data_IF_684489002675
#
_entry.id   IF_684489002675
#
_cell.length_a   1.000
_cell.length_b   1.000
_cell.length_c   1.000
_cell.angle_alpha   90.00
_cell.angle_beta   90.00
_cell.angle_gamma   90.00
#
_symmetry.space_group_name_H-M   'P 1'
#
loop_
_entity.id
_entity.type
_entity.pdbx_description
1 polymer ?
#
# COMPACT_ATOMS: atom_id res chain seq x y z
N UNK A 1 7.18 3.75 -17.93
CA UNK A 1 7.00 3.26 -16.40
C UNK A 1 7.42 2.01 -16.34
N UNK A 2 8.24 1.72 -15.24
CA UNK A 2 8.75 0.08 -15.23
C UNK A 2 8.78 -0.04 -13.86
N UNK A 3 8.08 -1.26 -13.29
CA UNK A 3 7.78 -1.27 -11.51
C UNK A 3 9.19 -3.14 -11.47
N UNK A 4 9.46 -2.76 -10.65
CA UNK A 4 10.12 -4.24 -10.19
C UNK A 4 10.56 -4.10 -8.92
N UNK A 5 11.33 -5.42 -8.15
CA UNK A 5 11.51 -5.45 -7.32
C UNK A 5 12.51 -4.02 -6.59
N UNK A 6 12.58 -3.67 -5.58
CA UNK A 6 13.47 -3.29 -4.76
C UNK A 6 14.56 -3.62 -4.30
N UNK A 7 15.44 -2.80 -4.68
CA UNK A 7 17.21 -3.25 -4.00
C UNK A 7 17.75 -2.08 -3.31
N UNK A 8 18.76 -2.37 -2.80
CA UNK A 8 19.71 -2.14 -2.08
C UNK A 8 19.68 -0.16 -2.44
N UNK A 9 19.97 0.01 -3.43
CA UNK A 9 20.06 1.70 -4.17
C UNK A 9 18.76 2.38 -3.92
N UNK A 10 17.51 1.25 -3.67
CA UNK A 10 16.10 1.98 -3.81
C UNK A 10 16.05 2.55 -2.46
N UNK A 11 16.69 2.34 -1.46
CA UNK A 11 16.39 2.79 -0.07
C UNK A 11 16.10 4.00 0.14
N UNK A 12 17.30 5.14 -0.39
CA UNK A 12 16.37 6.42 0.23
C UNK A 12 15.90 7.00 -0.93
N UNK A 13 15.82 6.95 -2.06
CA UNK A 13 14.54 7.00 -2.82
C UNK A 13 12.91 6.35 -2.08
N UNK A 14 12.88 5.48 -1.44
CA UNK A 14 11.67 5.08 -0.98
C UNK A 14 11.69 5.52 0.54
N UNK A 15 12.64 5.92 1.10
CA UNK A 15 12.71 6.58 2.28
C UNK A 15 12.16 7.87 1.94
N UNK A 16 12.75 8.64 0.98
CA UNK A 16 12.12 9.89 0.97
C UNK A 16 10.59 10.09 0.78
N UNK A 17 10.23 9.05 -0.26
CA UNK A 17 8.60 9.07 -0.37
C UNK A 17 7.80 8.56 0.95
N UNK A 18 8.13 7.71 1.50
CA UNK A 18 7.77 7.43 2.73
C UNK A 18 7.48 8.44 3.51
N UNK A 19 8.61 8.99 4.10
CA UNK A 19 8.92 10.33 4.56
C UNK A 19 7.83 11.60 4.60
N UNK A 20 7.59 11.68 3.39
CA UNK A 20 7.01 12.96 2.72
C UNK A 20 4.95 12.67 2.85
N UNK A 21 4.65 11.15 2.70
CA UNK A 21 3.98 10.79 2.36
C UNK A 21 3.08 10.60 3.99
N UNK A 22 3.59 9.81 5.03
CA UNK A 22 3.37 10.00 6.55
C UNK A 22 3.50 10.98 7.11
N UNK A 23 4.20 12.18 6.75
CA UNK A 23 4.36 13.40 7.17
C UNK A 23 3.06 14.05 7.44
N UNK A 24 2.22 14.15 6.91
CA UNK A 24 1.08 14.82 6.43
C UNK A 24 -0.14 13.77 7.63
N UNK A 25 -0.05 13.02 8.18
CA UNK A 25 -0.49 12.49 9.40
C UNK A 25 -2.17 12.09 8.60
N UNK A 26 -2.32 12.02 7.45
CA UNK A 26 -3.82 11.69 7.06
C UNK A 26 -4.06 10.58 6.52
N UNK A 27 -2.98 9.23 5.95
CA UNK A 27 -3.23 8.31 5.24
C UNK A 27 -2.86 7.37 5.70
N UNK A 28 -2.21 7.69 6.87
CA UNK A 28 -1.42 6.03 7.41
C UNK A 28 -1.19 6.39 9.04
N UNK A 29 -1.85 5.33 9.53
CA UNK A 29 -1.38 5.08 11.17
C UNK A 29 0.31 4.59 11.72
N UNK A 30 0.91 5.61 10.96
CA UNK A 30 2.05 5.65 11.47
C UNK A 30 2.64 7.06 11.87
N UNK A 31 3.85 6.94 12.62
CA UNK A 31 4.19 8.20 13.20
C UNK A 31 5.06 8.79 12.34
N UNK A 32 4.44 10.14 12.47
CA UNK A 32 5.01 10.95 11.64
C UNK A 32 6.78 11.29 11.47
N UNK A 33 7.11 11.06 12.97
CA UNK A 33 8.54 11.62 13.37
C UNK A 33 9.06 10.05 13.75
N UNK A 34 8.61 9.01 12.45
CA UNK A 34 9.38 8.11 12.30
C UNK A 34 10.56 8.31 11.57
N UNK A 35 11.61 7.23 12.41
CA UNK A 35 12.95 7.11 11.45
C UNK A 35 12.89 6.27 10.50
N UNK A 36 14.51 7.34 9.48
CA UNK A 36 14.81 5.88 8.37
C UNK A 36 14.79 4.61 8.28
N UNK A 37 16.06 4.27 9.96
CA UNK A 37 15.67 2.98 10.31
C UNK A 37 14.56 2.11 10.41
N UNK A 38 13.83 2.57 11.10
CA UNK A 38 12.55 1.93 11.61
C UNK A 38 11.44 1.89 10.14
N UNK A 39 11.82 2.91 9.58
CA UNK A 39 11.22 2.52 7.95
C UNK A 39 11.56 2.25 7.20
N UNK A 40 12.58 1.72 6.99
CA UNK A 40 13.66 0.70 6.28
C UNK A 40 12.91 -0.64 6.84
N UNK A 41 12.97 -0.85 7.89
CA UNK A 41 12.70 -1.90 8.88
C UNK A 41 12.02 -2.08 8.41
N UNK A 42 10.60 -1.63 8.46
CA UNK A 42 9.01 -1.70 8.29
C UNK A 42 8.85 -2.13 7.04
N UNK A 43 9.47 -1.92 6.34
CA UNK A 43 9.32 -1.95 4.54
C UNK A 43 10.18 -2.80 4.12
N UNK A 44 10.83 -3.45 4.27
CA UNK A 44 11.85 -4.59 4.31
C UNK A 44 11.88 -5.66 5.14
N UNK A 45 10.76 -6.00 5.90
CA UNK A 45 10.54 -6.96 6.92
C UNK A 45 10.65 -8.46 5.81
N UNK A 46 11.02 -9.62 6.52
CA UNK A 46 11.45 -10.78 6.09
C UNK A 46 10.54 -11.50 5.48
N UNK A 47 8.78 -11.55 5.72
CA UNK A 47 8.03 -11.80 4.48
C UNK A 47 7.35 -10.44 3.88
N UNK A 48 8.38 -9.87 3.85
CA UNK A 48 7.67 -8.46 2.69
C UNK A 48 8.48 -8.49 1.28
N UNK A 49 7.75 -8.34 0.46
CA UNK A 49 8.27 -7.89 -1.17
C UNK A 49 8.19 -6.61 -1.37
N UNK A 50 8.94 -5.99 -1.35
CA UNK A 50 8.94 -4.40 -1.58
C UNK A 50 9.36 -4.37 -3.18
N UNK A 51 8.55 -3.03 -3.80
CA UNK A 51 8.68 -3.22 -4.97
C UNK A 51 8.63 -1.75 -5.50
N UNK A 52 9.56 -0.79 -6.55
CA UNK A 52 9.35 0.36 -7.11
C UNK A 52 8.72 0.58 -8.44
N UNK A 53 8.30 2.01 -8.60
CA UNK A 53 7.89 2.31 -9.86
C UNK A 53 9.17 3.20 -10.28
N UNK A 54 9.51 2.88 -11.25
CA UNK A 54 10.21 3.84 -12.17
C UNK A 54 10.28 4.47 -13.03
N UNK A 55 9.86 5.78 -13.49
CA UNK A 55 9.86 6.62 -14.55
C UNK A 55 10.87 7.68 -14.59
N UNK A 56 11.20 7.97 -15.65
CA UNK A 56 12.18 8.68 -16.15
C UNK A 56 13.43 8.66 -15.51
N UNK A 57 13.83 7.64 -14.85
CA UNK A 57 15.31 6.94 -14.10
C UNK A 57 14.79 7.42 -12.97
N UNK A 58 14.07 7.96 -12.28
CA UNK A 58 13.46 8.33 -10.92
C UNK A 58 12.49 7.56 -10.34
N UNK A 59 12.43 7.21 -8.67
CA UNK A 59 11.55 6.08 -8.36
C UNK A 59 10.23 7.39 -7.58
N UNK A 60 9.55 7.13 -8.25
CA UNK A 60 8.24 7.84 -8.26
C UNK A 60 7.09 7.08 -7.57
N UNK A 61 7.16 5.88 -7.28
CA UNK A 61 6.03 4.75 -6.23
C UNK A 61 6.81 4.02 -5.76
N UNK A 62 6.39 3.28 -4.37
CA UNK A 62 6.43 2.09 -3.72
C UNK A 62 5.36 1.17 -3.45
N UNK A 63 5.54 0.02 -3.24
CA UNK A 63 4.19 -0.98 -2.37
C UNK A 63 4.95 -2.14 -1.99
N UNK A 64 4.47 -2.61 -0.94
CA UNK A 64 5.16 -3.99 -0.20
C UNK A 64 3.79 -4.88 -0.37
N UNK A 65 4.42 -6.13 -0.56
CA UNK A 65 3.09 -6.86 -0.99
C UNK A 65 3.65 -8.24 0.62
N UNK A 66 2.59 -8.28 1.34
CA UNK A 66 2.90 -9.42 2.49
C UNK A 66 1.96 -10.41 2.56
N UNK A 67 1.41 -11.38 3.53
CA UNK A 67 0.50 -12.25 4.10
C UNK A 67 0.23 -11.25 4.88
N UNK A 68 -1.33 -11.20 5.05
CA UNK A 68 -2.17 -10.15 6.05
C UNK A 68 -1.61 -10.84 7.27
N UNK A 69 -2.21 -12.73 7.56
CA UNK A 69 -1.71 -12.96 8.47
C UNK A 69 -0.89 -13.90 8.40
N UNK A 70 -0.67 -14.74 10.00
CA UNK A 70 0.21 -15.77 9.40
C UNK A 70 -0.15 -17.28 9.64
N UNK A 71 0.16 -18.18 9.62
CA UNK A 71 -0.61 -19.33 9.54
C UNK A 71 -1.37 -19.66 8.84
N UNK A 72 -2.82 -20.13 9.35
CA UNK A 72 -3.91 -20.24 8.35
C UNK A 72 -4.41 -19.00 8.02
N UNK A 73 -3.69 -17.67 8.21
CA UNK A 73 -4.44 -16.93 7.49
C UNK A 73 -3.60 -16.21 6.22
N UNK A 74 -2.32 -17.23 6.24
CA UNK A 74 -1.47 -16.43 5.24
C UNK A 74 -1.70 -16.75 3.82
N UNK A 75 -2.63 -17.45 3.64
CA UNK A 75 -2.94 -17.45 2.25
C UNK A 75 -3.84 -15.95 1.49
N UNK A 76 -4.20 -14.98 2.20
CA UNK A 76 -4.69 -13.68 2.04
C UNK A 76 -3.44 -12.75 2.56
N UNK A 77 -3.18 -12.13 1.20
CA UNK A 77 -2.14 -10.99 1.00
C UNK A 77 -2.74 -9.44 1.61
N UNK A 78 -2.01 -9.30 1.92
CA UNK A 78 -2.25 -7.36 2.78
C UNK A 78 -0.92 -7.06 1.51
N UNK A 79 -0.50 -5.12 1.18
CA UNK A 79 -0.43 -4.70 0.55
C UNK A 79 -0.54 -2.60 1.29
N UNK A 80 0.44 -2.15 0.82
CA UNK A 80 0.77 -0.86 1.10
C UNK A 80 1.31 -0.34 0.28
N UNK A 81 0.67 1.15 -0.76
CA UNK A 81 1.18 1.82 -1.90
C UNK A 81 1.58 3.52 -1.57
N UNK A 82 3.24 3.77 -1.64
CA UNK A 82 3.07 4.92 -1.52
C UNK A 82 3.64 5.72 -2.84
N UNK A 83 2.67 6.63 -3.43
CA UNK A 83 3.55 8.07 -4.58
C UNK A 83 3.86 9.03 -3.89
N UNK A 84 5.03 9.83 -4.75
CA UNK A 84 5.54 10.23 -4.44
C UNK A 84 4.80 11.51 -4.55
N UNK A 85 4.78 12.60 -3.61
CA UNK A 85 3.62 13.88 -3.68
C UNK A 85 3.67 14.50 -5.15
N UNK A 86 4.98 14.95 -5.42
CA UNK A 86 5.24 15.48 -7.21
C UNK A 86 4.66 14.59 -8.14
N UNK A 87 4.49 13.62 -8.07
CA UNK A 87 4.17 12.22 -8.84
C UNK A 87 2.34 11.72 -9.26
N UNK A 88 1.97 12.28 -8.29
CA UNK A 88 0.63 12.00 -8.07
C UNK A 88 -0.64 12.52 -8.99
N UNK A 89 -1.35 11.63 -9.33
CA UNK A 89 -2.26 12.21 -10.91
C UNK A 89 -1.90 11.33 -11.98
N UNK A 90 -0.40 10.91 -11.68
CA UNK A 90 -0.12 9.99 -13.02
C UNK A 90 -0.61 8.83 -13.47
N UNK A 91 -1.42 8.48 -12.78
CA UNK A 91 -1.59 6.87 -12.21
C UNK A 91 -0.39 6.24 -11.97
N UNK A 92 -0.04 6.19 -11.48
CA UNK A 92 1.34 5.30 -10.76
C UNK A 92 1.05 4.65 -9.65
N UNK A 93 -0.52 4.83 -8.64
CA UNK A 93 -0.94 4.06 -8.04
C UNK A 93 -1.97 3.05 -8.52
N UNK A 94 -2.35 3.16 -9.67
CA UNK A 94 -2.74 2.58 -10.55
C UNK A 94 -2.43 1.27 -11.39
N UNK A 95 -1.34 1.76 -11.76
CA UNK A 95 -0.17 0.68 -12.27
C UNK A 95 0.57 0.38 -10.97
N UNK A 96 0.99 0.91 -10.25
CA UNK A 96 1.49 -0.50 -9.07
C UNK A 96 0.52 -1.35 -8.11
N UNK A 97 -0.91 -1.03 -8.33
CA UNK A 97 -2.03 -1.88 -7.98
C UNK A 97 -2.25 -3.49 -8.89
N UNK A 98 -2.26 -2.83 -10.12
CA UNK A 98 -2.52 -3.66 -11.23
C UNK A 98 -1.18 -4.82 -10.87
N UNK A 99 0.13 -4.20 -11.25
CA UNK A 99 1.18 -4.88 -10.56
C UNK A 99 1.44 -5.98 -9.29
N UNK A 100 0.60 -5.10 -7.99
CA UNK A 100 0.57 -6.00 -6.99
C UNK A 100 -0.16 -7.05 -7.17
N UNK A 101 -1.77 -7.13 -7.72
CA UNK A 101 -2.82 -8.10 -8.08
C UNK A 101 -1.73 -9.39 -8.59
N UNK A 102 -1.09 -9.03 -9.73
CA UNK A 102 -0.60 -9.71 -10.83
C UNK A 102 0.53 -10.76 -9.87
N UNK A 103 1.91 -9.83 -8.73
CA UNK A 103 2.28 -10.09 -8.30
C UNK A 103 1.86 -11.27 -6.96
N UNK A 104 0.54 -11.09 -6.75
CA UNK A 104 0.05 -11.60 -5.56
C UNK A 104 -0.41 -12.91 -5.85
N UNK A 105 -1.10 -13.16 -7.43
CA UNK A 105 -1.44 -14.16 -8.09
C UNK A 105 -0.55 -15.02 -8.27
N UNK A 106 0.78 -14.66 -8.90
CA UNK A 106 1.90 -15.09 -8.76
C UNK A 106 2.43 -15.83 -7.57
N UNK A 107 2.47 -15.53 -6.41
CA UNK A 107 2.76 -16.09 -5.33
C UNK A 107 2.03 -16.85 -4.75
N UNK A 108 0.83 -17.08 -5.29
CA UNK A 108 -0.35 -17.68 -4.91
C UNK A 108 -1.37 -17.88 -3.71
N UNK A 109 -1.21 -16.51 -3.81
CA UNK A 109 -2.56 -15.53 -2.82
C UNK A 109 -3.66 -15.88 -3.11
N UNK A 110 -4.72 -16.52 -2.86
CA UNK A 110 -6.21 -16.37 -2.30
C UNK A 110 -7.14 -15.35 -2.57
N UNK A 111 -6.82 -14.27 -1.89
CA UNK A 111 -7.38 -13.23 -1.63
C UNK A 111 -6.37 -11.85 -1.21
N UNK A 112 -6.96 -10.49 -1.23
CA UNK A 112 -5.99 -9.66 -0.84
C UNK A 112 -7.28 -8.36 -0.34
N UNK A 113 -6.37 -7.93 0.85
CA UNK A 113 -7.53 -7.36 2.21
C UNK A 113 -6.46 -6.34 2.57
N UNK A 114 -7.20 -4.90 2.69
CA UNK A 114 -6.23 -3.76 3.10
C UNK A 114 -7.21 -3.75 4.44
N UNK A 115 -6.26 -3.37 5.78
CA UNK A 115 -7.40 -3.63 7.09
C UNK A 115 -7.50 -2.32 7.59
N UNK A 116 -6.74 -1.33 6.59
CA UNK A 116 -7.17 0.55 7.30
C UNK A 116 -7.22 1.34 6.19
N UNK A 117 -7.93 1.46 5.52
CA UNK A 117 -8.59 2.65 4.03
C UNK A 117 -8.94 3.64 5.33
N UNK A 118 -8.73 4.67 5.21
CA UNK A 118 -8.68 5.81 6.25
C UNK A 118 -9.86 6.61 4.83
N UNK A 119 -11.48 6.72 5.55
CA UNK A 119 -12.38 6.95 4.89
C UNK A 119 -12.55 8.26 4.10
N UNK A 120 -11.24 9.26 4.60
CA UNK A 120 -11.26 10.85 3.68
C UNK A 120 -10.27 10.72 2.58
N UNK A 121 -10.01 9.23 2.33
CA UNK A 121 -8.64 8.60 1.40
C UNK A 121 -9.68 8.63 0.02
N UNK A 122 -10.52 9.42 -0.61
CA UNK A 122 -11.06 9.24 -1.49
C UNK A 122 -10.67 8.67 -2.88
N UNK A 123 -9.70 8.95 -2.90
CA UNK A 123 -9.04 9.00 -4.14
C UNK A 123 -8.21 7.04 -4.38
N UNK A 124 -7.73 6.89 -3.19
CA UNK A 124 -7.58 5.24 -3.39
C UNK A 124 -8.53 4.51 -2.41
N UNK A 125 -9.58 5.00 -2.63
CA UNK A 125 -10.98 3.63 -1.80
C UNK A 125 -11.51 3.85 -3.64
N UNK A 126 -11.85 5.14 -4.55
CA UNK A 126 -11.99 4.83 -6.01
C UNK A 126 -11.23 4.12 -6.84
N UNK A 127 -9.53 4.19 -6.66
CA UNK A 127 -9.10 3.42 -7.27
C UNK A 127 -9.20 2.05 -6.98
N UNK A 128 -9.38 1.52 -5.53
CA UNK A 128 -9.34 -0.14 -5.03
C UNK A 128 -10.80 -0.54 -5.75
N UNK A 129 -11.75 -0.02 -6.05
CA UNK A 129 -12.76 -0.05 -6.22
C UNK A 129 -13.45 -0.50 -8.20
N UNK A 130 -12.21 0.45 -8.61
CA UNK A 130 -12.15 0.11 -9.86
C UNK A 130 -11.09 -1.19 -10.01
N UNK A 131 -10.36 -1.47 -9.24
CA UNK A 131 -9.53 -2.59 -9.30
C UNK A 131 -10.57 -3.75 -8.75
N UNK A 132 -11.63 -3.94 -8.13
CA UNK A 132 -12.36 -5.02 -8.04
C UNK A 132 -12.77 -5.20 -6.31
N UNK A 133 -12.13 -3.86 -5.82
CA UNK A 133 -12.15 -4.46 -3.92
C UNK A 133 -13.41 -3.72 -3.65
N UNK A 134 -13.78 -4.67 -2.46
CA UNK A 134 -15.14 -4.27 -1.88
C UNK A 134 -15.17 -3.37 -0.38
N UNK A 135 -15.92 -2.55 -0.26
CA UNK A 135 -15.82 -2.25 1.74
C UNK A 135 -16.41 -3.72 2.10
N UNK A 136 -15.87 -4.48 2.97
CA UNK A 136 -16.31 -5.37 3.90
C UNK A 136 -16.67 -5.12 4.95
N UNK A 137 -16.27 -3.81 5.72
CA UNK A 137 -16.25 -3.59 7.13
C UNK A 137 -15.85 -1.77 7.30
N UNK A 138 -16.44 -1.35 8.16
CA UNK A 138 -16.34 -0.23 8.59
C UNK A 138 -15.84 0.10 10.06
N UNK A 139 -14.63 0.26 10.14
CA UNK A 139 -14.45 0.54 11.78
C UNK A 139 -14.36 1.83 12.60
N UNK A 140 -15.67 2.39 13.05
CA UNK A 140 -15.99 3.68 13.59
C UNK A 140 -14.96 4.58 14.36
N UNK A 141 -14.73 5.60 13.74
CA UNK A 141 -13.82 6.46 14.61
C UNK A 141 -12.20 6.12 14.72
N UNK A 142 -11.72 5.17 14.03
CA UNK A 142 -10.56 4.01 14.24
C UNK A 142 -9.72 4.63 14.19
N UNK A 143 -9.13 6.56 13.15
CA UNK A 143 -8.12 7.16 12.96
C UNK A 143 -8.82 8.72 13.29
N UNK A 144 -7.92 8.97 14.06
CA UNK A 144 -7.47 10.23 14.03
C UNK A 144 -6.62 11.34 13.32
N UNK A 145 -7.96 12.38 12.65
CA UNK A 145 -7.38 12.99 11.62
C UNK A 145 -6.83 14.18 12.12
N UNK A 146 -5.55 14.79 11.60
CA UNK A 146 -5.15 15.91 11.99
C UNK A 146 -6.01 17.33 12.13
N UNK A 147 -6.89 17.36 10.99
CA UNK A 147 -7.81 18.25 10.77
C UNK A 147 -9.48 17.82 11.26
N UNK A 148 -9.96 16.29 11.36
CA UNK A 148 -11.32 16.24 11.30
C UNK A 148 -11.92 15.14 12.68
N UNK A 149 -10.82 15.45 13.45
CA UNK A 149 -11.03 14.35 14.49
C UNK A 149 -10.75 12.83 14.38
N UNK A 150 -11.70 12.04 14.75
CA UNK A 150 -11.84 10.57 14.96
C UNK A 150 -12.69 10.32 13.49
N UNK A 151 -12.15 9.60 12.42
CA UNK A 151 -12.66 9.57 11.30
C UNK A 151 -13.15 8.16 10.96
N UNK A 152 -13.66 7.19 10.53
CA UNK A 152 -13.92 6.10 9.91
C UNK A 152 -12.74 5.19 9.11
N UNK A 153 -12.63 4.13 9.12
CA UNK A 153 -11.72 3.24 8.68
C UNK A 153 -12.38 2.19 7.60
N UNK A 154 -12.23 1.61 6.79
CA UNK A 154 -12.81 0.86 5.81
C UNK A 154 -12.08 -0.61 5.66
N UNK A 155 -12.55 -1.73 5.61
CA UNK A 155 -11.89 -2.81 5.60
C UNK A 155 -11.76 -2.93 4.22
N UNK A 156 -11.24 -3.47 3.34
CA UNK A 156 -11.38 -3.66 1.97
C UNK A 156 -10.77 -5.10 0.97
N UNK A 157 -11.63 -5.81 0.51
CA UNK A 157 -10.81 -6.85 -0.01
C UNK A 157 -11.51 -7.38 -1.18
N UNK A 158 -10.49 -8.21 -1.83
CA UNK A 158 -11.00 -8.56 -3.25
C UNK A 158 -10.26 -10.19 -3.04
N UNK A 159 -11.07 -11.03 -4.10
CA UNK A 159 -10.93 -12.44 -3.90
C UNK A 159 -9.91 -12.52 -5.39
N UNK A 160 -9.08 -13.57 -5.67
CA UNK A 160 -7.82 -13.15 -6.21
C UNK A 160 -8.16 -14.74 -7.29
N UNK A 161 -9.20 -15.27 -6.86
CA UNK A 161 -9.93 -16.92 -7.59
C UNK A 161 -9.73 -17.05 -8.64
N UNK A 162 -10.25 -15.92 -9.11
CA UNK A 162 -10.82 -15.74 -10.53
C UNK A 162 -9.44 -14.92 -11.72
N UNK A 163 -8.57 -14.58 -11.16
CA UNK A 163 -7.59 -14.24 -11.50
C UNK A 163 -6.84 -15.32 -11.79
N UNK A 164 -6.71 -16.90 -11.05
CA UNK A 164 -5.67 -17.82 -11.39
C UNK A 164 -6.79 -18.92 -12.38
N UNK A 165 -7.69 -18.53 -13.11
CA UNK A 165 -8.66 -19.52 -14.30
C UNK A 165 -8.10 -19.18 -15.54
#
# INVERSE_FOLDING_TARGET
MKIRAAAEPDHDPIWRIFHAVVATGDTYAIDPYISREEALAYWFGADIQAYVAESAGRIVGTYILRPNQSTGGAHVANAAFMVAPDARGQGIGRAMGEHCLSEACRLGFRAMQFNFVVSTNESAIRLWKQLGFKIVGTLPGAFRHPEKDYIDVYVMHRSLLEDHA
#
